data_IF_938515367267
#
_entry.id   IF_938515367267
#
_cell.length_a   1.000
_cell.length_b   1.000
_cell.length_c   1.000
_cell.angle_alpha   90.00
_cell.angle_beta   90.00
_cell.angle_gamma   90.00
#
_symmetry.space_group_name_H-M   'P 1'
#
loop_
_entity.id
_entity.type
_entity.pdbx_description
1 polymer ?
#
# COMPACT_ATOMS: atom_id res chain seq x y z
N UNK A 1 -6.89 18.85 -29.48
CA UNK A 1 -6.60 17.95 -27.64
C UNK A 1 -6.85 16.41 -28.01
N UNK A 2 -6.07 15.73 -27.21
CA UNK A 2 -6.63 13.88 -27.21
C UNK A 2 -7.96 14.31 -25.49
N UNK A 3 -8.88 14.10 -25.64
CA UNK A 3 -9.25 14.01 -24.43
C UNK A 3 -9.26 12.15 -23.77
N UNK A 4 -8.55 12.31 -22.83
CA UNK A 4 -8.51 11.14 -21.97
C UNK A 4 -9.73 11.28 -20.68
N UNK A 5 -10.78 10.05 -21.08
CA UNK A 5 -11.82 9.67 -20.50
C UNK A 5 -11.38 9.48 -19.06
N UNK A 6 -11.69 9.87 -17.79
CA UNK A 6 -11.08 9.16 -16.69
C UNK A 6 -11.72 8.36 -16.17
N UNK A 7 -11.88 7.19 -16.00
CA UNK A 7 -12.59 6.10 -15.58
C UNK A 7 -12.45 6.33 -13.86
N UNK A 8 -13.35 6.73 -13.26
CA UNK A 8 -13.09 6.86 -11.27
C UNK A 8 -13.26 5.33 -10.92
N UNK A 9 -13.82 4.28 -11.79
CA UNK A 9 -13.65 3.16 -11.20
C UNK A 9 -12.54 2.25 -10.84
N UNK A 10 -11.68 2.94 -11.92
CA UNK A 10 -9.96 2.77 -11.98
C UNK A 10 -9.38 3.37 -10.65
N UNK A 11 -10.14 4.66 -10.46
CA UNK A 11 -9.27 5.12 -9.45
C UNK A 11 -9.33 4.87 -7.95
N UNK A 12 -10.65 3.98 -7.70
CA UNK A 12 -11.66 3.43 -6.59
C UNK A 12 -10.72 1.92 -6.14
N UNK A 13 -9.70 1.83 -4.63
CA UNK A 13 -9.12 1.62 -3.64
C UNK A 13 -9.18 -0.10 -4.35
N UNK A 14 -8.66 -0.79 -4.74
CA UNK A 14 -8.84 -2.53 -4.86
C UNK A 14 -8.57 -2.83 -3.22
N UNK A 15 -10.38 -2.71 -2.39
CA UNK A 15 -10.44 -3.81 -1.04
C UNK A 15 -10.80 -5.34 -1.19
N UNK A 16 -9.76 -5.86 -0.22
CA UNK A 16 -10.29 -7.30 0.07
C UNK A 16 -11.36 -7.44 1.26
N UNK A 17 -12.71 -7.67 1.63
CA UNK A 17 -12.78 -7.68 2.70
C UNK A 17 -13.12 -6.45 3.25
N UNK A 18 -12.54 -5.17 3.05
CA UNK A 18 -12.63 -4.16 3.31
C UNK A 18 -11.22 -3.24 3.61
N UNK A 19 -9.97 -4.45 3.39
CA UNK A 19 -8.46 -3.78 3.63
C UNK A 19 -8.04 -3.66 2.43
N UNK A 20 -6.58 -2.99 2.30
CA UNK A 20 -5.92 -3.72 0.90
C UNK A 20 -4.99 -4.78 1.14
N UNK A 21 -5.01 -5.16 -0.44
CA UNK A 21 -4.17 -6.59 -0.86
C UNK A 21 -2.99 -6.85 0.33
N UNK A 22 -2.17 -5.64 0.06
CA UNK A 22 -0.71 -5.38 1.34
C UNK A 22 -1.03 -6.27 2.37
N UNK A 23 -2.07 -5.21 3.03
CA UNK A 23 -2.23 -5.67 4.49
C UNK A 23 -3.07 -6.97 4.57
N UNK A 24 -3.93 -7.54 4.01
CA UNK A 24 -4.21 -9.27 3.56
C UNK A 24 -3.01 -9.96 3.61
N UNK A 25 -2.25 -9.90 3.17
CA UNK A 25 -0.90 -10.76 2.95
C UNK A 25 -0.07 -10.32 3.87
N UNK A 26 -0.30 -9.49 4.58
CA UNK A 26 1.30 -9.12 5.61
C UNK A 26 0.33 -10.07 6.98
N UNK A 27 -0.80 -10.11 7.57
CA UNK A 27 -1.71 -10.32 8.25
C UNK A 27 -1.95 -11.50 8.18
N UNK A 28 -2.63 -12.40 7.71
CA UNK A 28 -2.96 -13.90 7.73
C UNK A 28 -1.97 -14.90 7.59
N UNK A 29 -0.96 -14.70 6.87
CA UNK A 29 -0.11 -15.39 6.34
C UNK A 29 0.95 -15.58 7.99
N UNK A 30 1.16 -14.38 8.22
CA UNK A 30 2.33 -13.96 9.23
C UNK A 30 1.34 -14.74 10.72
N UNK A 31 -0.29 -14.54 11.02
CA UNK A 31 -0.43 -14.96 11.86
C UNK A 31 -0.84 -16.64 11.92
N UNK A 32 -1.34 -16.87 10.50
CA UNK A 32 -0.73 -18.59 10.28
C UNK A 32 0.21 -19.51 10.82
N UNK A 33 1.49 -18.47 10.07
CA UNK A 33 2.77 -18.86 10.80
C UNK A 33 2.62 -18.82 11.89
N UNK A 34 2.72 -17.72 12.90
CA UNK A 34 2.48 -17.91 14.59
C UNK A 34 1.66 -19.14 15.11
N UNK A 35 0.81 -19.41 14.49
CA UNK A 35 -0.13 -20.34 15.10
C UNK A 35 0.42 -21.91 14.55
N UNK A 36 0.92 -21.89 13.80
CA UNK A 36 1.81 -23.41 13.51
C UNK A 36 2.98 -23.52 14.31
N UNK A 37 3.37 -22.38 14.74
CA UNK A 37 4.95 -22.65 15.34
C UNK A 37 4.53 -22.63 17.36
N UNK A 38 3.05 -22.16 17.58
CA UNK A 38 2.94 -21.95 18.80
C UNK A 38 2.09 -23.04 19.06
N UNK A 39 1.63 -24.32 17.54
CA UNK A 39 0.84 -24.79 18.02
C UNK A 39 -0.42 -24.85 18.83
N UNK A 40 -0.77 -23.62 18.75
CA UNK A 40 -2.22 -22.91 19.17
C UNK A 40 -3.03 -22.24 18.37
N UNK A 41 -4.33 -21.98 18.78
CA UNK A 41 -5.49 -21.05 18.20
C UNK A 41 -5.43 -19.74 17.91
N UNK A 42 -4.83 -19.57 19.29
CA UNK A 42 -4.82 -18.21 20.32
C UNK A 42 -4.38 -17.22 19.28
N UNK A 43 -3.30 -17.46 18.49
CA UNK A 43 -2.95 -16.52 18.13
C UNK A 43 -3.74 -16.20 16.55
N UNK A 44 -4.87 -16.73 16.36
CA UNK A 44 -6.08 -16.26 15.21
C UNK A 44 -7.11 -15.46 16.05
N UNK A 45 -6.89 -15.39 16.94
CA UNK A 45 -7.72 -13.85 17.99
C UNK A 45 -7.05 -12.67 17.51
N UNK A 46 -5.71 -12.39 18.02
CA UNK A 46 -4.61 -11.55 17.71
C UNK A 46 -4.97 -10.93 16.16
N UNK A 47 -4.71 -11.72 15.15
CA UNK A 47 -4.76 -11.87 13.67
C UNK A 47 -6.36 -11.12 13.06
N UNK A 48 -7.07 -11.66 13.98
CA UNK A 48 -8.64 -10.88 14.02
C UNK A 48 -8.57 -9.72 14.51
N UNK A 49 -8.22 -9.21 15.10
CA UNK A 49 -8.26 -8.00 16.07
C UNK A 49 -7.60 -7.21 15.51
N UNK A 50 -6.48 -7.57 14.55
CA UNK A 50 -5.55 -6.73 13.39
C UNK A 50 -6.19 -6.19 12.80
N UNK A 51 -7.16 -7.40 11.97
CA UNK A 51 -7.84 -6.99 10.64
C UNK A 51 -9.10 -6.37 11.13
N UNK A 52 -9.73 -6.25 12.02
CA UNK A 52 -10.50 -5.16 12.53
C UNK A 52 -9.95 -3.80 12.99
N UNK A 53 -8.75 -3.90 13.38
CA UNK A 53 -8.37 -2.04 13.49
C UNK A 53 -7.82 -1.99 12.49
N UNK A 54 -7.55 -2.85 11.55
CA UNK A 54 -7.18 -2.20 10.00
C UNK A 54 -8.15 -1.42 8.82
N UNK A 55 -9.34 -2.97 8.87
CA UNK A 55 -10.49 -2.60 8.44
C UNK A 55 -11.27 -0.63 8.66
N UNK A 56 -11.15 -0.65 10.20
CA UNK A 56 -11.53 0.54 10.97
C UNK A 56 -10.32 2.00 10.11
N UNK A 57 -9.19 1.44 10.10
CA UNK A 57 -8.22 2.26 9.70
C UNK A 57 -8.25 2.77 7.88
N UNK A 58 -8.31 1.50 7.00
CA UNK A 58 -8.48 1.81 5.96
C UNK A 58 -10.34 2.54 5.31
N UNK A 59 -11.09 2.32 6.38
CA UNK A 59 -12.58 3.26 6.00
C UNK A 59 -12.06 4.63 6.09
N UNK A 60 -11.26 5.05 7.26
CA UNK A 60 -10.80 6.45 6.56
C UNK A 60 -9.56 7.21 5.16
N UNK A 61 -8.88 6.02 5.40
CA UNK A 61 -7.61 6.47 4.58
C UNK A 61 -7.50 5.11 3.67
N UNK A 62 -7.67 4.59 2.22
CA UNK A 62 -7.51 3.55 1.66
C UNK A 62 -6.24 3.60 1.47
N UNK A 63 -5.30 4.42 1.91
CA UNK A 63 -4.03 4.23 1.39
C UNK A 63 -3.10 4.04 2.10
N UNK A 64 -3.22 5.01 4.10
CA UNK A 64 -2.85 4.67 4.99
C UNK A 64 -1.29 3.30 4.70
N UNK A 65 -1.62 2.42 4.43
CA UNK A 65 -0.40 1.39 4.67
C UNK A 65 0.46 1.34 3.32
N UNK A 66 -0.10 2.28 2.52
CA UNK A 66 0.79 2.17 1.37
C UNK A 66 1.78 2.94 1.34
N UNK A 67 1.25 4.25 2.10
CA UNK A 67 2.05 5.46 2.64
C UNK A 67 2.79 5.29 3.42
N UNK A 68 2.35 4.66 4.73
CA UNK A 68 3.32 3.80 5.82
C UNK A 68 4.39 2.92 5.28
N UNK A 69 4.33 1.70 4.61
CA UNK A 69 5.54 1.72 3.55
C UNK A 69 6.65 1.89 3.04
N UNK A 70 5.83 3.16 2.29
CA UNK A 70 6.95 3.49 1.39
C UNK A 70 8.03 4.13 2.36
N UNK A 71 6.67 5.61 3.66
CA UNK A 71 7.69 6.04 4.50
C UNK A 71 8.58 5.28 5.17
N UNK A 72 8.50 3.78 5.09
CA UNK A 72 9.79 2.55 5.80
C UNK A 72 10.59 2.34 4.86
N UNK A 73 10.15 1.98 3.77
CA UNK A 73 11.63 2.27 2.62
C UNK A 73 12.30 3.36 2.65
N UNK A 74 11.75 4.78 2.86
CA UNK A 74 12.79 5.95 2.48
C UNK A 74 12.94 6.50 4.03
N UNK A 75 12.80 5.70 5.48
CA UNK A 75 12.68 6.04 6.51
C UNK A 75 14.78 6.51 6.81
N UNK A 76 15.18 5.73 6.00
CA UNK A 76 16.88 5.64 6.45
C UNK A 76 17.74 7.19 5.29
N UNK A 77 16.79 7.25 4.42
CA UNK A 77 16.83 8.26 3.17
C UNK A 77 16.03 9.80 3.57
N UNK A 78 16.48 10.47 4.13
CA UNK A 78 16.13 11.93 3.69
C UNK A 78 16.55 12.62 3.08
N UNK A 79 15.37 12.82 2.39
CA UNK A 79 16.32 13.75 0.79
C UNK A 79 15.21 14.95 0.68
N UNK A 80 15.67 16.21 1.08
CA UNK A 80 14.67 17.93 1.59
C UNK A 80 14.96 17.90 -0.10
N UNK A 81 15.27 17.47 -0.65
CA UNK A 81 15.00 17.57 -2.44
C UNK A 81 14.62 16.59 -3.49
N UNK A 82 13.67 16.91 -4.18
CA UNK A 82 13.21 15.48 -5.25
C UNK A 82 14.63 15.48 -6.22
N UNK A 83 15.68 15.04 -5.87
CA UNK A 83 16.76 14.43 -6.62
C UNK A 83 16.75 12.85 -6.82
N UNK A 84 16.16 11.97 -6.29
CA UNK A 84 15.96 10.43 -6.55
C UNK A 84 16.02 10.23 -7.71
N UNK A 85 16.90 9.47 -7.66
CA UNK A 85 16.68 8.35 -9.28
C UNK A 85 15.62 7.90 -9.69
N UNK A 86 14.73 8.19 -9.40
CA UNK A 86 13.64 7.51 -9.49
C UNK A 86 13.30 6.51 -11.11
N UNK A 87 13.30 5.27 -10.92
CA UNK A 87 13.10 4.32 -11.99
C UNK A 87 12.11 4.94 -12.64
N UNK A 88 11.85 5.07 -13.77
CA UNK A 88 10.90 5.47 -14.47
C UNK A 88 10.61 6.84 -14.37
N UNK A 89 11.40 7.51 -14.11
CA UNK A 89 11.76 9.67 -14.37
C UNK A 89 11.32 10.25 -15.26
N UNK A 90 11.52 9.20 -16.80
CA UNK A 90 11.66 9.68 -17.96
C UNK A 90 9.83 9.82 -18.24
N UNK A 91 9.05 10.20 -18.23
CA UNK A 91 7.93 10.90 -19.10
C UNK A 91 7.64 9.92 -20.60
N UNK A 92 6.59 8.97 -20.57
CA UNK A 92 6.66 8.13 -22.01
C UNK A 92 6.88 8.85 -23.12
N UNK A 93 7.51 8.71 -24.01
CA UNK A 93 7.39 9.62 -25.60
C UNK A 93 5.89 9.98 -26.14
N UNK A 94 6.11 11.77 -25.94
CA UNK A 94 5.12 12.62 -26.47
C UNK A 94 4.24 13.19 -25.13
N UNK A 95 5.02 13.03 -23.99
CA UNK A 95 4.48 13.90 -22.49
C UNK A 95 5.52 14.29 -22.68
N UNK A 96 5.54 15.70 -23.12
CA UNK A 96 5.74 17.01 -22.51
C UNK A 96 8.20 17.18 -22.40
N UNK A 97 8.62 17.62 -22.99
CA UNK A 97 9.90 17.49 -23.08
C UNK A 97 10.90 18.30 -21.20
N UNK A 98 11.14 17.64 -20.89
CA UNK A 98 12.56 17.99 -20.19
C UNK A 98 12.12 18.32 -18.54
N UNK A 99 11.64 17.64 -18.12
CA UNK A 99 10.58 17.85 -16.51
C UNK A 99 11.09 16.79 -16.17
N UNK A 100 11.44 16.78 -15.16
CA UNK A 100 12.07 15.14 -14.35
C UNK A 100 10.45 15.58 -13.31
N UNK A 101 9.75 14.39 -13.07
CA UNK A 101 8.80 13.69 -12.17
C UNK A 101 9.63 13.43 -10.64
#
# INVERSE_FOLDING_TARGET
>A
MRESVTYLALQRPMLSAGIGMKAVALIWPGTALVCLLAMSPLPLAVGLAAHVVLRWAYKKDPQVIAIYLKYAETADHYQPYVRERCKGAQRPIGYGRGVRC
#
